data_IF_200131607118
#
_entry.id   IF_200131607118
#
_cell.length_a   1.000
_cell.length_b   1.000
_cell.length_c   1.000
_cell.angle_alpha   90.00
_cell.angle_beta   90.00
_cell.angle_gamma   90.00
#
_symmetry.space_group_name_H-M   'P 1'
#
loop_
_entity.id
_entity.type
_entity.pdbx_description
1 polymer ?
#
# COMPACT_ATOMS: atom_id res chain seq x y z
N UNK A 1 -4.36 25.71 -2.87
CA UNK A 1 -3.82 25.49 -1.82
C UNK A 1 -3.47 24.18 -1.82
N UNK A 2 -2.14 24.13 -0.82
CA UNK A 2 -1.44 22.70 -0.99
C UNK A 2 -1.95 21.47 -0.27
N UNK A 3 -2.41 20.39 -0.79
CA UNK A 3 -2.76 19.02 -0.28
C UNK A 3 -1.94 19.03 1.78
N UNK A 4 -0.59 19.53 1.77
CA UNK A 4 -0.03 19.53 2.98
C UNK A 4 -1.24 20.71 4.02
N UNK A 5 -1.13 22.29 3.59
CA UNK A 5 -2.06 22.96 3.85
C UNK A 5 -3.36 22.66 4.37
N UNK A 6 -4.12 22.24 3.42
CA UNK A 6 -5.18 21.69 3.80
C UNK A 6 -5.43 20.68 5.13
N UNK A 7 -4.48 19.41 5.56
CA UNK A 7 -4.43 18.60 6.06
C UNK A 7 -4.23 19.82 7.43
N UNK A 8 -3.54 20.36 7.59
CA UNK A 8 -3.26 21.77 8.96
C UNK A 8 -4.56 22.23 9.17
N UNK A 9 -5.18 22.29 8.14
CA UNK A 9 -6.66 23.35 8.53
C UNK A 9 -7.70 22.37 9.11
N UNK A 10 -7.67 20.94 8.45
CA UNK A 10 -8.29 19.87 8.77
C UNK A 10 -8.02 19.76 10.20
N UNK A 11 -6.50 19.24 10.79
CA UNK A 11 -6.53 19.26 11.73
C UNK A 11 -6.73 20.44 13.32
N UNK A 12 -6.66 21.33 12.58
CA UNK A 12 -6.95 22.61 13.69
C UNK A 12 -8.21 22.66 13.93
N UNK A 13 -9.36 22.58 13.29
CA UNK A 13 -10.50 22.28 13.60
C UNK A 13 -11.28 21.27 14.42
N UNK A 14 -10.01 20.45 15.13
CA UNK A 14 -10.10 19.33 15.69
C UNK A 14 -9.87 20.14 16.95
N UNK A 15 -9.65 20.82 17.12
CA UNK A 15 -8.78 21.50 18.55
C UNK A 15 -9.77 22.31 19.02
N UNK A 16 -10.25 23.04 18.18
CA UNK A 16 -11.38 23.96 18.38
C UNK A 16 -12.84 23.09 19.15
N UNK A 17 -12.63 21.92 18.58
CA UNK A 17 -14.04 20.69 19.12
C UNK A 17 -13.45 20.22 20.48
N UNK A 18 -12.24 20.21 20.64
CA UNK A 18 -12.10 19.74 21.84
C UNK A 18 -12.27 20.46 23.27
N UNK A 19 -12.86 20.76 24.46
CA UNK A 19 -12.98 21.26 25.40
C UNK A 19 -12.25 21.04 26.79
N UNK A 20 -11.34 20.19 26.36
CA UNK A 20 -10.30 19.54 27.05
C UNK A 20 -9.27 20.25 27.22
N UNK A 21 -8.73 20.84 29.07
CA UNK A 21 -7.68 21.16 28.85
C UNK A 21 -6.01 20.24 28.32
N UNK A 22 -5.94 19.78 27.35
CA UNK A 22 -4.91 19.07 26.58
C UNK A 22 -4.32 20.09 25.85
N UNK A 23 -2.58 20.39 26.31
CA UNK A 23 -2.12 21.38 25.22
C UNK A 23 -2.24 21.79 24.24
N UNK A 24 -2.68 22.51 23.56
CA UNK A 24 -2.72 22.66 21.93
C UNK A 24 -1.91 21.35 21.16
N UNK A 25 -2.44 20.56 20.66
CA UNK A 25 -1.49 19.80 19.81
C UNK A 25 -1.37 20.94 18.48
N UNK A 26 -0.15 21.02 18.38
CA UNK A 26 0.16 21.39 17.18
C UNK A 26 -0.08 20.90 15.85
N UNK A 27 -1.35 21.63 15.11
CA UNK A 27 -2.02 21.07 13.88
C UNK A 27 -1.01 20.37 12.64
N UNK A 28 0.22 21.29 12.64
CA UNK A 28 1.21 20.70 11.47
C UNK A 28 1.68 19.32 12.08
N UNK A 29 1.90 18.73 13.55
CA UNK A 29 2.56 17.37 13.93
C UNK A 29 0.99 16.63 13.59
N UNK A 30 0.27 16.67 13.73
CA UNK A 30 -0.83 15.83 13.49
C UNK A 30 -0.80 15.80 12.11
N UNK A 31 -1.40 16.91 10.86
CA UNK A 31 -0.89 16.58 9.99
C UNK A 31 0.34 15.73 9.05
N UNK A 32 1.28 15.73 9.13
CA UNK A 32 2.68 15.03 9.35
C UNK A 32 2.51 13.54 9.80
N UNK A 33 2.15 13.42 11.10
CA UNK A 33 1.27 12.45 11.42
C UNK A 33 0.15 11.25 10.32
N UNK A 34 -0.46 12.34 9.88
CA UNK A 34 -1.72 11.90 9.11
C UNK A 34 -1.58 11.64 7.99
N UNK A 35 -0.69 12.20 7.04
CA UNK A 35 0.28 11.66 5.76
C UNK A 35 1.05 10.60 5.88
N UNK A 36 1.71 10.26 7.33
CA UNK A 36 2.63 9.36 7.45
C UNK A 36 1.93 7.84 7.61
N UNK A 37 0.50 7.65 7.86
CA UNK A 37 -0.20 7.56 8.34
C UNK A 37 -1.78 6.88 7.37
N UNK A 38 -1.65 7.57 5.88
CA UNK A 38 -2.57 7.56 5.47
C UNK A 38 -3.37 6.59 5.45
N UNK A 39 -2.95 5.04 5.24
CA UNK A 39 -3.87 3.45 5.71
C UNK A 39 -4.39 3.50 6.63
N UNK A 40 -5.23 3.72 7.56
CA UNK A 40 -5.41 2.37 8.62
C UNK A 40 -5.53 1.44 9.04
N UNK A 41 -6.57 0.68 8.13
CA UNK A 41 -6.88 -0.17 7.96
C UNK A 41 -6.55 -1.22 6.01
N UNK A 42 -6.64 -2.80 6.12
CA UNK A 42 -6.09 -2.87 5.21
C UNK A 42 -7.41 -3.16 4.23
N UNK A 43 -8.84 -3.35 4.72
CA UNK A 43 -9.67 -2.18 4.37
C UNK A 43 -9.63 -0.88 2.93
N UNK A 44 -8.64 -0.47 4.06
CA UNK A 44 -8.64 1.15 3.32
C UNK A 44 -7.67 1.02 2.28
N UNK A 45 -6.64 0.11 2.37
CA UNK A 45 -5.83 -0.32 1.20
C UNK A 45 -6.41 -1.08 0.20
N UNK A 46 -6.91 -2.07 0.56
CA UNK A 46 -7.63 -3.16 -0.82
C UNK A 46 -8.76 -1.95 -1.62
N UNK A 47 -9.89 -0.94 -0.99
CA UNK A 47 -10.40 0.41 -1.61
C UNK A 47 -9.66 1.02 -2.45
N UNK A 48 -8.37 1.73 -2.14
CA UNK A 48 -7.22 2.51 -2.84
C UNK A 48 -6.90 1.62 -3.88
N UNK A 49 -6.24 0.33 -3.66
CA UNK A 49 -5.75 -0.39 -4.52
C UNK A 49 -6.76 -0.79 -5.74
N UNK A 50 -8.29 -1.51 -5.31
CA UNK A 50 -9.09 -1.46 -6.17
C UNK A 50 -9.59 -0.45 -7.41
N UNK A 51 -9.08 0.83 -6.50
CA UNK A 51 -9.59 2.01 -7.07
C UNK A 51 -8.63 2.33 -8.83
N UNK A 52 -7.35 2.34 -8.15
CA UNK A 52 -6.35 1.83 -9.16
C UNK A 52 -6.60 1.17 -10.36
N UNK A 53 -6.75 -0.15 -9.81
CA UNK A 53 -7.01 -1.07 -10.94
C UNK A 53 -8.25 -0.84 -11.55
N UNK A 54 -9.36 -0.34 -11.16
CA UNK A 54 -10.49 0.11 -11.87
C UNK A 54 -10.05 0.31 -12.83
N UNK A 55 -9.43 2.00 -12.43
CA UNK A 55 -9.26 3.09 -13.63
C UNK A 55 -8.20 2.59 -14.68
N UNK A 56 -6.81 1.64 -14.09
CA UNK A 56 -6.26 1.25 -15.43
C UNK A 56 -6.84 0.29 -16.42
N UNK A 57 -7.96 -0.22 -15.58
CA UNK A 57 -8.54 -1.46 -16.70
C UNK A 57 -9.16 0.06 -17.57
N UNK A 58 -9.79 0.83 -17.10
CA UNK A 58 -10.85 1.19 -18.18
C UNK A 58 -9.59 2.40 -19.00
N UNK A 59 -8.65 2.45 -18.72
CA UNK A 59 -7.46 3.25 -19.65
C UNK A 59 -6.71 2.00 -20.54
N UNK A 60 -6.95 0.99 -20.13
CA UNK A 60 -6.22 0.38 -21.30
C UNK A 60 -7.58 -0.55 -22.57
N UNK A 61 -8.88 -0.33 -21.85
CA UNK A 61 -10.26 -0.03 -22.52
C UNK A 61 -10.36 0.72 -23.58
N UNK A 62 -9.68 2.08 -23.28
CA UNK A 62 -9.75 2.98 -24.11
C UNK A 62 -8.63 3.32 -24.74
N UNK A 63 -7.26 2.90 -24.91
CA UNK A 63 -6.22 2.41 -25.42
C UNK A 63 -5.18 1.59 -25.17
N UNK A 64 -5.36 0.70 -25.50
CA UNK A 64 -4.57 -0.77 -25.30
C UNK A 64 -3.05 -0.70 -25.86
N UNK A 65 -2.51 -0.22 -26.79
CA UNK A 65 -1.60 0.18 -27.17
C UNK A 65 -0.43 0.69 -26.45
N UNK A 66 -0.75 1.91 -25.77
CA UNK A 66 0.04 2.76 -24.63
C UNK A 66 -0.10 2.49 -23.06
N UNK A 67 -0.69 1.09 -22.64
CA UNK A 67 -0.86 1.02 -21.68
C UNK A 67 0.59 0.17 -20.91
N UNK A 68 1.15 0.13 -20.42
CA UNK A 68 2.44 -0.66 -20.02
C UNK A 68 1.98 -0.73 -18.34
N UNK A 69 2.61 -2.16 -18.33
CA UNK A 69 2.24 -2.92 -17.16
C UNK A 69 3.53 -3.57 -16.23
N UNK A 70 3.71 -3.46 -15.12
CA UNK A 70 4.43 -3.93 -14.24
C UNK A 70 4.18 -4.93 -13.56
N UNK A 71 3.90 -6.00 -13.80
CA UNK A 71 4.09 -7.53 -12.56
C UNK A 71 5.07 -7.68 -12.20
N UNK A 72 5.06 -7.91 -10.87
CA UNK A 72 6.25 -8.66 -9.96
C UNK A 72 5.68 -9.65 -8.91
N UNK A 73 6.05 -10.85 -8.23
CA UNK A 73 5.82 -11.97 -7.91
C UNK A 73 7.02 -11.68 -6.60
N UNK A 74 6.76 -11.55 -5.25
CA UNK A 74 7.74 -10.80 -4.57
C UNK A 74 7.56 -11.70 -2.88
N UNK A 75 8.79 -12.29 -2.03
CA UNK A 75 8.56 -12.35 -1.17
C UNK A 75 9.81 -12.10 -0.13
N UNK A 76 9.71 -12.45 1.13
CA UNK A 76 10.64 -12.06 1.98
C UNK A 76 11.00 -10.92 1.42
N UNK A 77 12.61 -10.51 2.53
CA UNK A 77 13.24 -9.42 2.96
C UNK A 77 13.83 -8.35 1.87
N UNK A 78 14.10 -9.05 0.45
CA UNK A 78 14.74 -9.34 -0.65
C UNK A 78 13.75 -8.21 -1.47
N UNK A 79 12.62 -9.24 -1.50
CA UNK A 79 11.47 -8.66 -2.44
C UNK A 79 10.93 -7.42 -2.08
N UNK A 80 10.54 -7.42 -1.18
CA UNK A 80 10.32 -6.21 -0.10
C UNK A 80 11.43 -4.81 -0.07
N UNK A 81 12.46 -4.96 -0.41
CA UNK A 81 13.43 -4.14 -0.83
C UNK A 81 13.49 -3.63 -2.47
N UNK A 82 13.13 -4.68 -3.43
CA UNK A 82 12.81 -4.26 -4.71
C UNK A 82 11.51 -3.77 -4.75
N UNK A 83 10.55 -3.76 -4.24
CA UNK A 83 9.31 -2.96 -4.56
C UNK A 83 9.26 -1.58 -4.03
N UNK A 84 10.52 -1.61 -3.09
CA UNK A 84 11.12 0.54 -3.15
C UNK A 84 11.47 0.65 -3.92
N UNK A 85 12.43 -0.31 -4.81
CA UNK A 85 13.60 0.25 -5.90
C UNK A 85 12.70 0.36 -7.18
N UNK A 86 11.68 -0.72 -7.30
CA UNK A 86 10.58 0.23 -8.47
C UNK A 86 10.09 1.05 -8.64
N UNK A 87 9.15 1.51 -7.43
CA UNK A 87 8.89 2.87 -7.50
C UNK A 87 10.10 4.27 -7.94
N UNK A 88 11.03 3.91 -7.73
CA UNK A 88 12.41 4.76 -7.93
C UNK A 88 12.99 4.67 -9.53
N UNK A 89 12.67 3.38 -10.00
CA UNK A 89 12.92 3.05 -11.33
C UNK A 89 12.27 3.25 -12.28
N UNK A 90 10.71 3.00 -12.46
CA UNK A 90 9.69 3.28 -13.39
C UNK A 90 8.91 4.29 -12.83
N UNK A 91 9.29 5.38 -12.19
CA UNK A 91 8.09 6.17 -11.46
C UNK A 91 6.57 6.52 -11.66
N UNK A 92 6.22 7.33 -11.50
CA UNK A 92 4.62 7.61 -11.80
C UNK A 92 3.87 6.94 -12.75
N UNK A 93 4.79 6.68 -13.83
CA UNK A 93 3.70 6.47 -15.39
C UNK A 93 4.19 5.05 -15.40
N UNK A 94 4.24 3.98 -14.79
CA UNK A 94 4.28 2.80 -15.40
C UNK A 94 3.41 2.31 -14.15
N UNK A 95 2.36 1.23 -14.52
CA UNK A 95 1.15 0.37 -13.81
C UNK A 95 2.16 -0.80 -12.74
N UNK A 96 1.71 -0.27 -11.66
CA UNK A 96 2.44 -1.85 -10.98
C UNK A 96 1.68 -2.68 -9.95
N UNK A 97 1.53 -3.99 -10.27
CA UNK A 97 1.11 -5.06 -9.21
C UNK A 97 2.02 -5.70 -9.22
N UNK A 98 1.36 -6.39 -7.76
CA UNK A 98 2.16 -7.56 -6.85
C UNK A 98 0.99 -8.37 -7.49
N UNK A 99 1.65 -9.75 -7.82
CA UNK A 99 0.98 -11.37 -7.77
C UNK A 99 1.29 -11.88 -6.74
N UNK A 100 0.79 -12.16 -5.94
CA UNK A 100 1.15 -13.24 -4.60
C UNK A 100 0.74 -14.45 -4.78
N UNK A 101 2.11 -15.25 -5.56
CA UNK A 101 1.14 -16.66 -6.07
C UNK A 101 1.45 -17.78 -4.79
N UNK A 102 0.10 -18.06 -5.11
CA UNK A 102 0.25 -19.50 -4.05
C UNK A 102 1.53 -20.77 -4.17
N UNK A 103 1.75 -21.00 -5.06
CA UNK A 103 3.12 -21.79 -5.31
C UNK A 103 4.65 -21.26 -4.05
N UNK A 104 4.79 -19.71 -4.91
CA UNK A 104 5.54 -19.07 -3.43
C UNK A 104 5.26 -19.26 -2.14
N UNK A 105 4.02 -19.02 -2.02
CA UNK A 105 3.68 -19.00 -0.32
C UNK A 105 3.68 -20.53 -0.34
N UNK A 106 3.32 -21.82 -0.92
CA UNK A 106 3.95 -23.13 -0.38
C UNK A 106 5.18 -23.00 -0.40
N UNK A 107 6.11 -22.67 -1.22
CA UNK A 107 7.61 -22.89 -0.61
C UNK A 107 7.84 -22.22 0.29
N UNK A 108 7.28 -20.74 0.98
CA UNK A 108 8.26 -20.24 1.77
C UNK A 108 7.00 -20.62 2.96
N UNK A 109 5.98 -21.07 3.22
CA UNK A 109 5.21 -21.43 4.43
C UNK A 109 5.03 -22.69 4.32
N UNK A 110 5.19 -23.73 3.90
CA UNK A 110 5.33 -25.18 4.38
C UNK A 110 6.41 -25.39 4.83
N UNK A 111 6.83 -26.29 5.04
CA UNK A 111 7.87 -26.95 6.00
C UNK A 111 8.75 -27.97 4.82
N UNK A 112 7.91 -27.73 3.55
CA UNK A 112 8.29 -29.31 3.19
C UNK A 112 9.08 -29.06 1.87
N UNK A 113 9.92 -27.85 1.71
CA UNK A 113 10.60 -26.85 1.13
C UNK A 113 10.24 -26.36 -0.51
N UNK A 114 10.55 -26.13 -1.44
CA UNK A 114 10.21 -25.63 -2.64
C UNK A 114 9.59 -27.06 -3.64
N UNK A 115 8.33 -27.32 -3.18
CA UNK A 115 7.50 -27.83 -3.88
C UNK A 115 6.18 -27.09 -4.80
N UNK A 116 6.22 -28.24 -6.16
CA UNK A 116 5.10 -27.57 -7.22
C UNK A 116 3.97 -26.98 -6.17
N UNK A 117 2.86 -26.22 -7.04
CA UNK A 117 1.81 -25.94 -6.66
C UNK A 117 0.57 -27.29 -5.99
N UNK A 118 0.81 -26.88 -5.00
CA UNK A 118 -0.37 -27.84 -4.13
C UNK A 118 -0.80 -27.47 -2.51
N UNK A 119 -0.94 -26.19 -2.87
CA UNK A 119 -1.30 -25.58 -1.69
C UNK A 119 -1.51 -25.69 -0.52
N UNK A 120 -0.12 -26.37 -0.41
CA UNK A 120 0.19 -27.18 1.13
C UNK A 120 1.33 -25.55 2.10
N UNK A 121 0.41 -25.32 2.12
CA UNK A 121 0.22 -24.00 3.18
C UNK A 121 -1.02 -23.73 4.52
N UNK A 122 -1.13 -23.08 5.22
CA UNK A 122 -1.98 -22.99 6.55
C UNK A 122 -2.49 -21.67 5.59
N UNK A 123 -3.74 -22.09 5.73
CA UNK A 123 -5.24 -21.22 4.96
C UNK A 123 -4.99 -19.59 5.40
N UNK A 124 -4.34 -19.50 6.45
CA UNK A 124 -4.24 -17.64 6.86
C UNK A 124 -3.12 -17.75 6.04
N UNK A 125 -1.81 -17.93 5.41
CA UNK A 125 -0.93 -17.95 5.61
C UNK A 125 -0.71 -16.63 4.68
N UNK A 126 -1.41 -16.34 2.67
CA UNK A 126 -1.38 -15.53 1.79
C UNK A 126 -2.42 -14.31 2.72
N UNK A 127 -3.19 -14.09 3.45
CA UNK A 127 -3.81 -12.73 4.17
C UNK A 127 -2.55 -12.49 5.13
N UNK A 128 -1.60 -13.05 5.66
CA UNK A 128 -0.90 -13.26 6.83
C UNK A 128 0.45 -12.27 6.09
N UNK A 129 0.74 -12.50 4.53
CA UNK A 129 1.97 -12.29 4.02
C UNK A 129 1.30 -10.66 3.29
N UNK A 130 -0.05 -11.11 3.02
CA UNK A 130 -0.30 -9.58 2.62
C UNK A 130 -0.52 -8.59 3.55
N UNK A 131 -0.55 -8.74 4.76
CA UNK A 131 -0.50 -7.49 5.86
C UNK A 131 0.95 -7.46 6.62
N UNK A 132 2.17 -7.91 6.09
CA UNK A 132 3.38 -8.00 6.41
C UNK A 132 4.36 -7.30 4.80
N UNK A 133 3.52 -7.39 3.92
CA UNK A 133 3.80 -6.71 2.57
C UNK A 133 3.27 -5.41 2.91
N UNK A 134 2.29 -5.27 2.89
CA UNK A 134 1.39 -3.71 3.04
C UNK A 134 2.11 -2.87 4.55
N UNK A 135 2.83 -3.48 5.51
CA UNK A 135 3.16 -3.09 6.59
C UNK A 135 4.65 -2.54 6.43
N UNK A 136 5.48 -3.44 5.87
CA UNK A 136 6.73 -2.91 5.09
C UNK A 136 6.18 -1.54 4.25
N UNK A 137 5.64 -1.42 3.16
CA UNK A 137 5.29 -0.52 2.08
C UNK A 137 5.15 0.56 3.59
N UNK A 138 3.97 0.43 4.15
CA UNK A 138 3.63 1.54 5.13
C UNK A 138 4.46 2.37 5.72
N UNK A 139 5.70 1.68 5.89
CA UNK A 139 6.65 1.58 7.23
C UNK A 139 7.77 2.71 6.07
N UNK A 140 8.07 2.15 4.87
CA UNK A 140 8.78 3.28 3.62
C UNK A 140 7.97 4.56 3.40
N UNK A 141 6.81 4.46 3.22
CA UNK A 141 6.15 5.90 2.79
C UNK A 141 6.42 6.50 4.35
N UNK A 142 6.44 6.25 5.42
CA UNK A 142 6.45 7.03 6.91
C UNK A 142 8.36 7.67 6.80
N UNK A 143 8.91 6.41 6.54
CA UNK A 143 10.48 6.70 6.31
C UNK A 143 10.82 8.04 5.15
N UNK A 144 10.07 7.92 4.04
CA UNK A 144 10.21 9.13 3.36
C UNK A 144 9.95 10.00 3.38
N UNK A 145 8.19 10.63 3.58
CA UNK A 145 7.86 11.52 4.28
C UNK A 145 8.37 11.99 5.60
N UNK A 146 8.64 11.11 6.64
CA UNK A 146 9.56 11.85 7.58
C UNK A 146 11.18 12.43 7.42
N UNK A 147 11.85 11.94 6.12
CA UNK A 147 12.80 12.86 5.24
C UNK A 147 12.06 13.94 4.87
N UNK A 148 11.19 13.81 3.74
CA UNK A 148 10.65 15.05 3.36
C UNK A 148 10.44 16.60 4.73
N UNK A 149 9.90 15.63 5.70
CA UNK A 149 9.37 16.94 6.69
C UNK A 149 10.73 17.59 7.15
N UNK A 150 11.45 16.95 7.46
CA UNK A 150 12.89 17.11 8.17
C UNK A 150 13.68 18.40 7.08
N UNK A 151 14.04 17.41 5.53
CA UNK A 151 14.13 18.76 4.77
C UNK A 151 13.38 20.17 4.71
N UNK A 152 12.30 19.60 4.60
CA UNK A 152 11.25 21.28 4.96
C UNK A 152 11.65 21.94 6.27
N UNK A 153 12.16 21.17 7.28
CA UNK A 153 12.30 22.31 8.55
C UNK A 153 14.22 23.16 8.56
N UNK A 154 14.99 22.08 7.76
CA UNK A 154 15.68 23.04 7.19
C UNK A 154 16.15 23.50 5.97
N UNK A 155 15.20 23.43 5.56
CA UNK A 155 15.24 24.51 4.21
C UNK A 155 15.08 26.18 4.51
N UNK A 156 15.80 27.08 3.36
CA UNK A 156 15.93 27.97 3.43
C UNK A 156 14.52 28.51 3.00
N UNK A 157 14.51 29.64 3.05
CA UNK A 157 12.67 30.08 2.44
C UNK A 157 13.20 30.31 0.83
N UNK A 158 13.95 29.86 0.00
CA UNK A 158 14.02 29.81 -1.58
C UNK A 158 13.71 28.49 -1.53
N UNK A 159 13.84 27.62 -0.96
CA UNK A 159 14.06 26.01 -1.40
C UNK A 159 12.62 25.30 -0.49
N UNK A 160 12.08 26.05 0.34
CA UNK A 160 10.99 25.65 1.12
C UNK A 160 9.44 25.03 0.48
N UNK A 161 9.75 26.04 -1.00
CA UNK A 161 8.21 25.87 -1.87
C UNK A 161 8.70 24.42 -3.14
N UNK A 162 9.94 24.46 -2.78
CA UNK A 162 10.02 22.61 -4.00
C UNK A 162 9.92 21.70 -3.06
N UNK A 163 10.09 22.19 -1.67
CA UNK A 163 10.01 21.02 -0.62
C UNK A 163 8.99 20.16 -0.26
N UNK A 164 7.78 21.26 -0.17
CA UNK A 164 6.27 21.41 -0.06
C UNK A 164 5.97 20.35 -1.49
N UNK A 165 6.56 20.99 -2.30
CA UNK A 165 6.10 20.15 -3.26
C UNK A 165 6.08 18.95 -3.72
N UNK A 166 7.24 18.07 -3.16
CA UNK A 166 7.18 17.06 -2.99
C UNK A 166 6.81 16.40 -1.93
N UNK A 167 6.10 16.78 -0.83
CA UNK A 167 5.32 16.38 -0.09
C UNK A 167 3.92 16.27 -0.86
N UNK A 168 3.45 17.54 -1.50
CA UNK A 168 2.32 17.54 -1.87
C UNK A 168 1.57 16.34 -2.93
N UNK A 169 3.23 16.02 -4.15
CA UNK A 169 3.51 15.41 -5.01
C UNK A 169 3.69 14.16 -4.62
N UNK A 170 3.65 13.56 -3.31
CA UNK A 170 4.34 12.04 -2.64
C UNK A 170 3.19 11.44 -3.28
N UNK A 171 4.42 10.21 -3.61
CA UNK A 171 3.66 8.97 -4.46
C UNK A 171 3.92 7.74 -2.73
N UNK A 172 2.40 7.16 -3.30
CA UNK A 172 2.89 6.00 -1.71
C UNK A 172 3.70 4.97 -2.44
N UNK A 173 4.52 3.87 -1.70
CA UNK A 173 4.64 2.78 -2.28
C UNK A 173 3.56 1.60 -2.05
N UNK A 174 2.52 1.58 -2.12
CA UNK A 174 1.64 1.09 -1.71
C UNK A 174 0.72 0.96 -3.64
N UNK A 175 0.83 -0.51 -3.61
CA UNK A 175 0.78 -1.52 -5.28
C UNK A 175 -0.39 -2.20 -5.09
N UNK A 176 -1.28 -2.28 -5.97
CA UNK A 176 -2.34 -2.95 -6.07
C UNK A 176 -1.58 -4.75 -5.81
N UNK A 177 -1.90 -5.60 -4.79
CA UNK A 177 -1.96 -7.20 -4.95
C UNK A 177 -2.86 -8.05 -5.13
N UNK A 178 -2.69 -8.48 -6.03
CA UNK A 178 -3.86 -9.66 -6.57
C UNK A 178 -3.51 -11.11 -5.70
N UNK A 179 -4.21 -11.69 -4.95
CA UNK A 179 -3.71 -12.42 -4.11
C UNK A 179 -4.09 -13.69 -4.50
N UNK A 180 -3.66 -15.00 -4.77
CA UNK A 180 -3.69 -16.23 -4.82
C UNK A 180 -4.58 -16.99 -3.82
N UNK A 181 -5.55 -17.63 -4.13
CA UNK A 181 -6.28 -18.42 -3.59
C UNK A 181 -6.22 -19.79 -3.85
N UNK A 182 -5.70 -20.45 -4.66
CA UNK A 182 -5.57 -21.90 -5.28
C UNK A 182 -6.81 -21.89 -5.61
N UNK A 183 -7.48 -23.51 -5.32
CA UNK A 183 -8.92 -24.15 -5.37
C UNK A 183 -9.74 -23.24 -4.39
N UNK A 184 -9.72 -22.51 -3.58
CA UNK A 184 -10.09 -22.41 -2.34
C UNK A 184 -10.43 -22.62 -1.21
N UNK A 185 -9.35 -23.82 -0.80
CA UNK A 185 -8.80 -24.48 0.69
C UNK A 185 -10.43 -25.33 0.82
N UNK A 186 -11.38 -25.38 0.07
CA UNK A 186 -12.22 -26.81 0.44
C UNK A 186 -13.75 -26.09 0.07
N UNK A 187 -14.97 -25.84 0.44
CA UNK A 187 -15.96 -25.90 0.09
C UNK A 187 -16.56 -24.47 -0.41
N UNK A 188 -17.74 -23.77 -0.26
CA UNK A 188 -17.76 -22.18 -1.20
C UNK A 188 -17.61 -21.42 0.04
N UNK A 189 -17.84 -22.02 1.12
CA UNK A 189 -18.17 -21.27 2.43
C UNK A 189 -16.47 -20.93 3.08
N UNK A 190 -15.83 -21.77 2.86
CA UNK A 190 -13.96 -21.72 3.16
C UNK A 190 -13.38 -20.53 2.36
N UNK A 191 -14.01 -20.87 0.60
CA UNK A 191 -13.44 -20.02 -0.27
C UNK A 191 -14.01 -18.64 0.35
N UNK A 192 -15.18 -18.25 0.77
CA UNK A 192 -15.93 -17.34 1.01
C UNK A 192 -15.21 -16.41 2.31
N UNK A 193 -15.08 -17.21 3.42
CA UNK A 193 -14.11 -16.87 4.60
C UNK A 193 -12.74 -16.63 4.22
N UNK A 194 -12.12 -17.02 3.57
CA UNK A 194 -10.47 -16.95 3.01
C UNK A 194 -10.44 -15.62 1.84
N UNK A 195 -11.35 -15.66 1.15
CA UNK A 195 -11.62 -13.97 0.02
C UNK A 195 -11.87 -13.04 1.18
N UNK A 196 -12.76 -13.01 1.74
CA UNK A 196 -12.93 -11.89 3.10
C UNK A 196 -11.68 -12.01 3.76
N UNK A 197 -10.83 -12.79 4.27
CA UNK A 197 -10.12 -12.65 4.89
C UNK A 197 -8.67 -11.96 4.07
N UNK A 198 -8.37 -12.37 2.94
CA UNK A 198 -7.37 -11.67 2.26
C UNK A 198 -8.01 -9.89 1.70
N UNK A 199 -9.17 -9.47 1.34
CA UNK A 199 -9.30 -8.27 1.43
C UNK A 199 -9.12 -7.55 2.83
N UNK A 200 -9.72 -8.06 3.62
CA UNK A 200 -9.83 -7.78 4.96
C UNK A 200 -8.13 -7.52 4.86
N UNK A 201 -7.22 -7.92 4.72
CA UNK A 201 -5.87 -7.55 4.69
C UNK A 201 -5.25 -6.67 3.78
N UNK A 202 -6.06 -6.28 2.76
CA UNK A 202 -5.94 -5.70 1.78
C UNK A 202 -5.56 -5.88 0.16
N UNK A 203 -6.02 -7.15 0.05
CA UNK A 203 -5.61 -7.26 -1.84
C UNK A 203 -6.87 -7.15 -2.11
N UNK A 204 -6.53 -6.76 -3.52
CA UNK A 204 -7.41 -5.74 -4.29
C UNK A 204 -8.47 -6.37 -5.40
N UNK A 205 -7.48 -7.69 -5.78
CA UNK A 205 -8.08 -9.10 -6.13
C UNK A 205 -7.38 -10.17 -5.48
N UNK A 206 -8.90 -11.43 -6.75
CA UNK A 206 -8.51 -12.80 -5.70
C UNK A 206 -8.07 -13.68 -7.40
N UNK A 207 -7.36 -14.16 -7.41
CA UNK A 207 -7.58 -15.35 -8.72
C UNK A 207 -7.57 -16.96 -7.88
N UNK A 208 -8.31 -17.06 -8.41
CA UNK A 208 -9.09 -18.80 -8.30
C UNK A 208 -8.71 -19.72 -9.02
N UNK A 209 -8.21 -21.06 -9.41
CA UNK A 209 -8.24 -21.61 -10.49
C UNK A 209 -9.38 -22.56 -10.62
#
# INVERSE_FOLDING_TARGET
>A
MSKFNKTIEDASSINEMSSSNWDSINPEYVARMRLQNQFKTGIDIAKYTASIMRKDMDEYDSNSEAYTQSLGCWHGFIGQQKLISIKKHFGTNSKKYLYLSGWMIAALRSQFGPLPDQSMHEKTSVASLINELYTFLKQADARELGGLFRELDNANDNDKAAVQNKIDNFETHIVPIIADIDAGFGNEEATYLMAKQMIEAGACAIQIE
#
